data_IF_880224989840
#
_entry.id   IF_880224989840
#
_cell.length_a   1.000
_cell.length_b   1.000
_cell.length_c   1.000
_cell.angle_alpha   90.00
_cell.angle_beta   90.00
_cell.angle_gamma   90.00
#
_symmetry.space_group_name_H-M   'P 1'
#
loop_
_entity.id
_entity.type
_entity.pdbx_description
1 polymer ?
#
# COMPACT_ATOMS: atom_id res chain seq x y z
N UNK A 1 25.99 16.87 -3.65
CA UNK A 1 24.92 16.61 -3.71
C UNK A 1 24.08 16.92 -5.38
N UNK A 2 23.52 16.09 -5.74
CA UNK A 2 23.25 15.90 -6.87
C UNK A 2 22.20 17.20 -7.41
N UNK A 3 22.63 18.11 -8.64
CA UNK A 3 21.97 19.23 -9.09
C UNK A 3 20.35 18.78 -9.57
N UNK A 4 19.99 19.95 -9.70
CA UNK A 4 18.03 19.51 -9.72
C UNK A 4 18.22 18.96 -11.52
N UNK A 5 17.27 18.03 -11.50
CA UNK A 5 17.43 16.67 -12.48
C UNK A 5 16.18 17.46 -13.38
N UNK A 6 15.81 18.30 -14.20
CA UNK A 6 14.70 18.46 -14.97
C UNK A 6 14.16 17.29 -15.68
N UNK A 7 13.20 16.70 -15.27
CA UNK A 7 12.45 14.82 -15.48
C UNK A 7 10.75 15.10 -16.58
N UNK A 8 10.83 13.76 -17.25
CA UNK A 8 9.45 14.11 -17.69
C UNK A 8 8.88 13.06 -17.26
N UNK A 9 7.47 13.14 -16.70
CA UNK A 9 6.85 11.89 -16.37
C UNK A 9 6.38 10.92 -17.88
N UNK A 10 6.31 10.34 -17.79
CA UNK A 10 6.08 9.42 -18.79
C UNK A 10 5.09 8.17 -18.71
N UNK A 11 4.79 7.67 -16.92
CA UNK A 11 4.07 6.84 -16.76
C UNK A 11 3.65 7.02 -14.94
N UNK A 12 3.40 6.35 -14.65
CA UNK A 12 2.47 5.85 -13.37
C UNK A 12 1.91 4.80 -12.48
N UNK A 13 1.93 4.72 -11.06
CA UNK A 13 1.98 3.63 -10.48
C UNK A 13 0.40 3.96 -9.82
N UNK A 14 -0.17 3.13 -9.73
CA UNK A 14 -1.57 3.48 -8.98
C UNK A 14 -1.26 3.27 -7.24
N UNK A 15 -1.50 4.37 -6.45
CA UNK A 15 -1.62 3.96 -4.99
C UNK A 15 -1.92 3.00 -4.20
N UNK A 16 -1.89 2.59 -3.08
CA UNK A 16 -2.61 1.90 -2.34
C UNK A 16 -3.36 2.46 -1.28
N UNK A 17 -4.62 1.48 -0.56
CA UNK A 17 -5.92 2.07 0.28
C UNK A 17 -6.60 3.25 -0.19
N UNK A 18 -6.78 4.53 0.30
CA UNK A 18 -7.70 5.70 0.67
C UNK A 18 -7.21 5.96 -0.84
N UNK A 19 -5.62 5.75 -1.27
CA UNK A 19 -5.27 6.28 -2.93
C UNK A 19 -5.24 5.64 -4.13
N UNK A 20 -6.08 4.29 -4.24
CA UNK A 20 -5.87 3.31 -4.85
C UNK A 20 -6.41 3.68 -6.23
N UNK A 21 -7.47 5.40 -6.16
CA UNK A 21 -7.56 5.67 -7.57
C UNK A 21 -6.47 6.44 -8.13
N UNK A 22 -5.17 7.11 -7.32
CA UNK A 22 -4.56 7.72 -7.82
C UNK A 22 -3.23 7.69 -8.13
N UNK A 23 -2.66 7.93 -9.44
CA UNK A 23 -1.42 7.98 -9.45
C UNK A 23 0.20 8.65 -8.16
N UNK A 24 0.10 7.48 -7.72
CA UNK A 24 0.94 7.56 -6.55
C UNK A 24 2.59 7.79 -6.47
N UNK A 25 3.59 7.40 -7.35
CA UNK A 25 4.55 7.43 -7.89
C UNK A 25 4.30 7.38 -9.70
N UNK A 26 5.54 8.51 -10.22
CA UNK A 26 5.70 8.21 -11.20
C UNK A 26 7.21 7.85 -11.71
N UNK A 27 6.73 7.22 -13.15
CA UNK A 27 8.13 6.81 -13.84
C UNK A 27 8.39 8.19 -14.19
N UNK A 28 10.07 8.24 -14.32
CA UNK A 28 10.50 9.05 -14.83
C UNK A 28 11.55 9.08 -15.84
N UNK A 29 11.50 10.19 -16.85
CA UNK A 29 12.22 9.96 -18.28
C UNK A 29 13.27 11.05 -18.68
N UNK A 30 14.22 10.68 -19.26
CA UNK A 30 14.93 11.76 -20.15
C UNK A 30 14.84 11.74 -21.84
N UNK A 31 15.07 13.04 -22.76
CA UNK A 31 14.82 12.96 -24.07
C UNK A 31 16.18 12.28 -24.34
N UNK A 32 16.12 11.50 -25.22
CA UNK A 32 16.81 11.11 -26.25
C UNK A 32 17.65 12.23 -27.44
N UNK A 33 18.33 12.94 -27.17
CA UNK A 33 18.86 13.93 -28.03
C UNK A 33 18.83 13.85 -29.49
N UNK A 34 19.28 12.21 -30.14
CA UNK A 34 19.13 12.37 -31.25
C UNK A 34 17.71 12.34 -31.94
N UNK A 35 16.67 12.16 -31.07
CA UNK A 35 15.49 12.07 -31.57
C UNK A 35 14.80 13.74 -31.33
N UNK A 36 15.34 14.25 -30.97
CA UNK A 36 14.41 16.04 -30.30
C UNK A 36 13.97 16.41 -31.39
N UNK A 37 14.04 16.29 -32.96
CA UNK A 37 13.18 17.28 -33.86
C UNK A 37 12.36 16.08 -34.31
N UNK A 38 12.32 14.80 -34.17
CA UNK A 38 11.31 14.22 -34.65
C UNK A 38 9.93 14.56 -34.54
N UNK A 39 8.71 14.40 -35.22
CA UNK A 39 7.45 14.18 -34.87
C UNK A 39 6.94 13.88 -33.47
N UNK A 40 7.26 12.37 -33.08
CA UNK A 40 7.61 12.05 -32.06
C UNK A 40 8.84 11.28 -31.44
N UNK A 41 9.39 12.31 -30.51
CA UNK A 41 10.64 12.17 -29.80
C UNK A 41 10.88 10.98 -28.95
N UNK A 42 12.06 9.94 -28.98
CA UNK A 42 12.32 8.99 -27.63
C UNK A 42 12.52 9.67 -26.79
N UNK A 43 11.81 8.80 -25.79
CA UNK A 43 12.28 8.95 -24.34
C UNK A 43 12.82 7.73 -23.43
N UNK A 44 13.52 7.87 -22.76
CA UNK A 44 14.90 6.82 -21.88
C UNK A 44 14.57 7.09 -20.56
N UNK A 45 13.56 5.86 -19.73
CA UNK A 45 13.28 5.84 -18.53
C UNK A 45 14.67 5.88 -17.15
N UNK A 46 14.79 6.82 -16.69
CA UNK A 46 15.62 7.02 -15.62
C UNK A 46 15.60 6.30 -13.92
N UNK A 47 14.09 6.58 -13.63
CA UNK A 47 13.70 6.40 -12.49
C UNK A 47 12.42 5.96 -12.08
N UNK A 48 11.96 6.17 -10.42
CA UNK A 48 10.31 5.99 -9.98
C UNK A 48 10.45 7.38 -9.07
N UNK A 49 9.87 8.47 -9.23
CA UNK A 49 9.59 9.02 -7.58
C UNK A 49 8.41 8.94 -7.08
N UNK A 50 8.19 8.67 -6.00
CA UNK A 50 6.95 9.03 -5.16
C UNK A 50 6.67 9.77 -3.72
N UNK A 51 7.76 11.01 -3.64
CA UNK A 51 7.36 11.41 -2.45
C UNK A 51 7.68 13.29 -3.26
N UNK A 52 7.73 14.01 -2.37
CA UNK A 52 8.33 15.56 -2.47
C UNK A 52 6.93 16.48 -3.16
N UNK A 53 5.91 15.78 -3.27
CA UNK A 53 4.82 16.83 -3.10
C UNK A 53 3.84 16.52 -1.88
N UNK A 54 3.21 17.90 -2.14
CA UNK A 54 1.86 17.82 -0.82
C UNK A 54 0.84 17.01 -1.70
N UNK A 55 -0.50 16.38 -0.71
CA UNK A 55 -1.51 15.98 -0.78
C UNK A 55 -2.08 16.73 -2.02
N UNK A 56 -2.31 18.02 -1.89
CA UNK A 56 -2.86 18.80 -2.73
C UNK A 56 -2.19 18.51 -4.50
N UNK A 57 -1.10 19.11 -4.08
CA UNK A 57 0.03 19.01 -5.73
C UNK A 57 -0.52 17.44 -6.30
N UNK A 58 -0.96 16.27 -5.67
CA UNK A 58 -0.65 14.85 -5.93
C UNK A 58 -2.08 15.31 -6.87
N UNK A 59 -2.83 15.76 -6.24
CA UNK A 59 -4.44 15.90 -6.66
C UNK A 59 -4.16 16.59 -8.15
N UNK A 60 -3.80 17.62 -8.20
CA UNK A 60 -3.21 18.58 -9.27
C UNK A 60 -2.61 18.29 -10.46
N UNK A 61 -1.46 17.23 -10.22
CA UNK A 61 -1.25 16.08 -10.81
C UNK A 61 -1.68 15.23 -11.63
N UNK A 62 -2.67 14.73 -10.30
CA UNK A 62 -3.58 13.53 -11.86
C UNK A 62 -5.02 14.26 -12.55
N UNK A 63 -5.07 15.38 -11.92
CA UNK A 63 -5.96 16.06 -12.79
C UNK A 63 -5.69 16.57 -13.96
N UNK A 64 -4.27 16.78 -13.99
CA UNK A 64 -3.54 17.11 -15.22
C UNK A 64 -3.41 16.08 -16.43
N UNK A 65 -2.91 15.11 -15.85
CA UNK A 65 -2.18 13.47 -16.34
C UNK A 65 -3.57 13.05 -17.13
N UNK A 66 -4.26 12.91 -16.35
CA UNK A 66 -5.84 12.65 -16.59
C UNK A 66 -6.33 12.89 -18.31
N UNK A 67 -6.25 14.31 -18.14
CA UNK A 67 -6.63 14.89 -19.92
C UNK A 67 -6.60 14.03 -20.72
N UNK A 68 -5.50 13.16 -20.93
CA UNK A 68 -5.66 11.98 -22.21
C UNK A 68 -5.95 10.80 -21.67
N UNK A 69 -6.79 9.69 -21.96
CA UNK A 69 -6.13 8.01 -21.70
C UNK A 69 -5.48 7.77 -21.14
N UNK A 70 -4.95 6.56 -20.32
CA UNK A 70 -3.76 6.91 -19.94
C UNK A 70 -3.77 5.05 -20.56
N UNK A 71 -2.58 5.10 -20.93
CA UNK A 71 -2.08 3.92 -22.19
C UNK A 71 -2.21 2.31 -21.21
N UNK A 72 -2.23 1.37 -21.02
CA UNK A 72 -2.05 0.25 -20.56
C UNK A 72 -0.43 -0.54 -20.86
N UNK A 73 -0.48 -0.40 -22.41
CA UNK A 73 1.02 -0.98 -23.09
C UNK A 73 1.92 -0.52 -23.50
N UNK A 74 3.09 -0.35 -23.31
CA UNK A 74 4.56 0.37 -23.18
C UNK A 74 4.56 0.97 -24.78
N UNK A 75 4.65 2.43 -25.01
CA UNK A 75 4.03 3.29 -25.75
C UNK A 75 5.90 2.85 -26.94
N UNK A 76 5.53 3.12 -28.24
CA UNK A 76 6.96 2.59 -29.36
C UNK A 76 8.21 4.16 -28.78
N UNK A 77 7.19 5.32 -28.21
CA UNK A 77 8.30 6.23 -27.92
C UNK A 77 8.78 6.17 -26.87
N UNK A 78 8.67 5.50 -26.23
CA UNK A 78 9.25 5.14 -24.57
C UNK A 78 10.24 3.90 -24.73
N UNK A 79 11.40 4.02 -23.88
CA UNK A 79 12.68 2.88 -23.87
C UNK A 79 12.34 2.84 -22.15
N UNK A 80 11.93 1.79 -22.53
CA UNK A 80 12.08 1.05 -21.12
C UNK A 80 12.67 -0.54 -21.01
N UNK A 81 13.41 -0.82 -19.59
CA UNK A 81 14.29 -1.89 -19.54
C UNK A 81 13.25 -2.87 -18.76
N UNK A 82 13.39 -3.74 -17.47
CA UNK A 82 13.19 -4.51 -17.08
C UNK A 82 11.62 -3.83 -16.22
N UNK A 83 12.22 -2.45 -15.70
CA UNK A 83 11.05 -1.98 -15.27
C UNK A 83 9.57 -1.52 -16.13
N UNK A 84 8.96 -1.33 -15.55
CA UNK A 84 7.49 -1.13 -16.35
C UNK A 84 6.53 -0.64 -15.74
N UNK A 85 5.73 0.81 -16.31
CA UNK A 85 4.76 1.19 -15.19
C UNK A 85 3.46 0.43 -15.73
N UNK A 86 2.54 0.74 -14.36
CA UNK A 86 0.93 0.02 -14.98
C UNK A 86 0.59 0.80 -15.64
N UNK A 87 0.72 2.45 -16.18
CA UNK A 87 -0.16 3.32 -16.62
C UNK A 87 1.03 4.15 -17.84
N UNK A 88 0.89 4.12 -18.74
CA UNK A 88 1.56 5.46 -19.35
C UNK A 88 0.76 6.72 -19.89
N UNK A 89 1.50 7.75 -19.69
CA UNK A 89 1.01 9.05 -20.63
C UNK A 89 1.93 9.84 -21.75
N UNK A 90 1.19 10.31 -22.57
CA UNK A 90 1.55 10.63 -23.60
C UNK A 90 2.39 12.14 -23.57
N UNK A 91 3.48 12.46 -23.72
CA UNK A 91 4.62 13.08 -23.25
C UNK A 91 3.66 15.04 -23.79
N UNK A 92 2.76 15.55 -24.51
CA UNK A 92 1.85 15.92 -25.14
C UNK A 92 1.25 16.95 -23.98
N UNK A 93 0.66 15.96 -22.56
CA UNK A 93 -0.46 15.75 -21.72
C UNK A 93 0.18 15.64 -20.65
N UNK A 94 2.00 15.53 -20.57
CA UNK A 94 2.58 15.13 -19.22
C UNK A 94 3.29 16.83 -18.37
N UNK A 95 3.93 16.36 -17.64
CA UNK A 95 4.49 17.47 -16.71
C UNK A 95 5.92 17.03 -16.29
N UNK A 96 6.71 18.42 -16.77
CA UNK A 96 8.34 18.08 -16.06
C UNK A 96 8.58 18.33 -14.33
N UNK A 97 8.95 17.42 -13.75
CA UNK A 97 9.00 17.53 -12.50
C UNK A 97 10.91 17.70 -12.25
N UNK A 98 10.85 18.78 -11.26
CA UNK A 98 12.47 19.15 -11.15
C UNK A 98 12.81 18.34 -9.84
N UNK A 99 13.34 17.40 -9.93
CA UNK A 99 13.54 16.23 -9.07
C UNK A 99 15.09 16.52 -8.36
N UNK A 100 15.23 16.42 -6.95
CA UNK A 100 16.34 16.13 -6.19
C UNK A 100 16.62 14.81 -5.81
N UNK A 101 17.86 14.69 -5.92
CA UNK A 101 18.53 13.46 -5.52
C UNK A 101 20.33 13.06 -5.01
N UNK A 102 20.41 12.31 -4.17
CA UNK A 102 21.47 12.30 -3.33
C UNK A 102 22.30 11.66 -4.43
N UNK A 103 22.02 11.03 -5.40
CA UNK A 103 23.43 10.36 -6.13
C UNK A 103 22.47 9.81 -7.54
N UNK A 104 23.23 9.82 -8.49
CA UNK A 104 23.37 8.81 -9.86
C UNK A 104 23.75 7.74 -9.51
N UNK A 105 22.89 6.80 -9.93
CA UNK A 105 23.66 5.09 -9.62
C UNK A 105 23.55 3.71 -10.80
N UNK A 106 23.93 3.33 -11.11
CA UNK A 106 23.90 2.01 -12.21
C UNK A 106 22.90 1.51 -11.57
N UNK A 107 22.15 0.72 -12.77
CA UNK A 107 20.82 0.56 -12.99
C UNK A 107 20.64 -0.01 -14.10
N UNK A 108 20.69 -1.95 -14.04
CA UNK A 108 19.55 -2.69 -15.26
C UNK A 108 18.20 -2.21 -15.59
N UNK A 109 17.34 -1.73 -14.35
CA UNK A 109 16.28 -1.57 -14.37
C UNK A 109 15.56 -0.14 -15.34
N UNK A 110 16.23 0.93 -15.74
CA UNK A 110 16.17 1.29 -16.57
C UNK A 110 16.40 1.74 -17.93
N UNK A 111 16.19 2.64 -18.95
CA UNK A 111 16.92 2.09 -20.31
C UNK A 111 17.94 3.20 -20.07
N UNK A 112 18.04 3.98 -19.44
CA UNK A 112 19.47 4.72 -19.63
C UNK A 112 20.61 4.40 -18.84
N UNK A 113 20.26 3.20 -18.49
CA UNK A 113 21.40 2.08 -17.15
C UNK A 113 21.75 2.87 -15.92
N UNK A 114 20.89 3.99 -15.80
CA UNK A 114 21.27 4.55 -14.35
C UNK A 114 20.07 4.76 -13.92
N UNK A 115 20.09 5.04 -12.42
CA UNK A 115 18.39 5.43 -11.23
C UNK A 115 19.52 6.56 -10.59
N UNK A 116 18.54 7.22 -9.76
CA UNK A 116 18.74 8.31 -8.66
C UNK A 116 18.00 7.73 -7.18
N UNK A 117 19.16 7.53 -6.44
CA UNK A 117 19.35 7.52 -5.16
C UNK A 117 18.31 8.54 -4.26
N UNK A 118 17.31 8.23 -3.68
CA UNK A 118 16.57 8.65 -2.94
C UNK A 118 15.81 9.91 -3.42
N UNK A 119 15.39 9.55 -4.86
CA UNK A 119 14.72 11.24 -5.34
C UNK A 119 13.79 11.40 -4.92
N UNK A 120 13.52 12.90 -4.56
CA UNK A 120 12.05 13.70 -4.38
C UNK A 120 11.77 14.74 -5.28
N UNK A 121 10.53 15.17 -5.49
CA UNK A 121 9.77 16.36 -6.05
C UNK A 121 10.57 17.77 -5.90
N UNK A 122 10.96 18.09 -5.59
CA UNK A 122 11.17 19.30 -5.48
C UNK A 122 10.54 20.74 -5.84
N UNK A 123 10.02 20.90 -7.19
CA UNK A 123 8.74 21.53 -8.03
C UNK A 123 8.47 20.58 -9.07
N UNK A 124 7.29 20.77 -9.38
CA UNK A 124 6.41 21.14 -10.71
C UNK A 124 6.53 22.11 -11.63
N UNK A 125 7.29 21.68 -12.74
CA UNK A 125 8.05 22.51 -13.84
C UNK A 125 6.43 23.12 -14.52
N UNK A 126 5.75 23.61 -14.41
CA UNK A 126 4.33 24.39 -15.20
C UNK A 126 5.01 25.35 -16.15
N UNK A 127 6.30 26.00 -16.04
CA UNK A 127 6.94 26.98 -16.79
C UNK A 127 7.48 26.18 -18.13
N UNK A 128 7.72 24.52 -18.12
CA UNK A 128 8.47 24.32 -19.36
C UNK A 128 7.75 23.18 -20.23
N UNK A 129 7.95 23.39 -21.04
CA UNK A 129 7.09 22.69 -22.01
C UNK A 129 7.54 21.23 -22.02
N UNK A 130 7.03 19.79 -22.23
CA UNK A 130 7.42 18.45 -22.22
C UNK A 130 8.57 18.14 -22.62
N UNK A 131 8.61 18.77 -24.14
CA UNK A 131 10.21 18.78 -25.22
C UNK A 131 11.61 19.28 -24.46
N UNK A 132 11.30 20.54 -23.64
CA UNK A 132 12.58 20.85 -22.32
C UNK A 132 12.78 20.50 -21.30
N UNK A 133 12.63 19.24 -21.24
CA UNK A 133 13.00 17.99 -20.22
C UNK A 133 14.74 18.16 -20.57
N UNK A 134 15.20 17.55 -19.50
CA UNK A 134 16.41 17.67 -19.57
C UNK A 134 16.88 15.91 -20.52
N UNK A 135 17.86 16.30 -21.48
CA UNK A 135 18.55 15.05 -22.31
C UNK A 135 18.96 14.58 -21.78
N UNK A 136 19.42 13.28 -22.50
CA UNK A 136 20.61 12.02 -22.24
C UNK A 136 21.67 12.95 -22.06
N UNK A 137 22.06 12.95 -22.93
CA UNK A 137 23.37 14.22 -22.70
C UNK A 137 23.60 15.19 -21.72
N UNK A 138 22.93 15.80 -21.24
CA UNK A 138 22.66 16.80 -20.15
C UNK A 138 22.71 15.49 -18.50
N UNK A 139 22.04 14.82 -18.95
CA UNK A 139 21.93 13.71 -17.31
C UNK A 139 23.30 13.65 -17.03
N UNK A 140 23.94 12.76 -18.25
CA UNK A 140 25.17 12.03 -18.20
C UNK A 140 26.55 13.18 -18.14
N UNK A 141 26.24 14.77 -18.28
CA UNK A 141 27.27 15.65 -18.40
C UNK A 141 26.72 15.50 -16.16
N UNK A 142 25.91 15.66 -15.85
CA UNK A 142 25.70 15.84 -14.42
C UNK A 142 26.27 14.71 -13.39
N UNK A 143 26.12 13.83 -14.23
CA UNK A 143 26.75 12.27 -13.67
C UNK A 143 28.17 12.23 -13.27
N UNK A 144 29.04 12.84 -14.37
CA UNK A 144 30.11 13.14 -14.36
C UNK A 144 30.98 14.30 -13.49
N UNK A 145 30.02 15.39 -13.88
CA UNK A 145 30.10 16.43 -12.55
C UNK A 145 30.15 15.88 -11.00
N UNK A 146 29.05 15.17 -10.76
CA UNK A 146 28.84 14.26 -9.44
C UNK A 146 30.39 14.04 -8.65
N UNK A 147 30.84 12.89 -9.96
CA UNK A 147 31.48 12.22 -9.59
C UNK A 147 32.96 12.80 -9.45
N UNK A 148 32.99 13.60 -10.37
CA UNK A 148 34.58 14.65 -10.23
C UNK A 148 34.21 15.14 -8.11
N UNK A 149 33.10 15.73 -8.17
CA UNK A 149 32.94 16.30 -6.86
C UNK A 149 33.33 15.93 -5.83
N UNK A 150 33.42 14.39 -5.99
CA UNK A 150 33.42 13.56 -4.84
C UNK A 150 34.80 12.45 -4.76
N UNK A 151 36.16 13.18 -5.85
CA UNK A 151 37.60 12.62 -5.77
C UNK A 151 38.33 13.79 -4.86
N UNK A 152 37.83 15.02 -4.41
CA UNK A 152 38.58 15.65 -3.24
C UNK A 152 37.87 14.94 -1.38
N UNK A 153 37.38 14.14 -1.54
CA UNK A 153 36.76 13.46 0.15
C UNK A 153 37.03 11.79 -0.10
N UNK A 154 38.48 11.63 0.46
CA UNK A 154 38.69 9.83 -0.04
C UNK A 154 37.97 9.31 -0.49
N UNK A 155 38.49 8.39 -1.92
CA UNK A 155 37.58 7.24 -2.04
C UNK A 155 37.14 6.14 -1.08
N UNK A 156 35.93 5.94 -0.81
CA UNK A 156 35.37 4.70 0.17
C UNK A 156 35.54 3.81 -1.45
N UNK A 157 36.81 3.37 -1.20
CA UNK A 157 37.36 2.29 -2.11
C UNK A 157 36.32 1.25 -1.67
N UNK A 158 34.72 1.07 -2.27
CA UNK A 158 34.39 0.08 -2.27
C UNK A 158 34.79 -1.25 -3.25
N UNK A 159 36.42 -1.62 -2.99
CA UNK A 159 36.80 -3.08 -3.24
C UNK A 159 35.80 -3.83 -4.08
N UNK A 160 35.63 -3.76 -5.20
CA UNK A 160 35.17 -5.13 -6.14
C UNK A 160 35.31 -6.02 -5.93
N UNK A 161 35.28 -6.96 -4.95
CA UNK A 161 35.21 -8.04 -4.18
C UNK A 161 33.77 -8.67 -5.25
N UNK A 162 34.07 -9.10 -6.49
CA UNK A 162 33.64 -10.62 -7.36
C UNK A 162 32.73 -11.07 -6.51
N UNK A 163 32.69 -11.15 -5.82
CA UNK A 163 31.51 -12.67 -4.98
C UNK A 163 30.53 -12.89 -5.55
N UNK A 164 30.76 -14.43 -6.56
CA UNK A 164 29.50 -15.74 -7.25
C UNK A 164 28.93 -14.88 -6.26
N UNK A 165 27.47 -14.45 -6.15
CA UNK A 165 26.76 -14.46 -5.00
C UNK A 165 25.82 -15.42 -6.30
N UNK A 166 25.74 -16.81 -6.27
CA UNK A 166 24.66 -17.89 -6.17
C UNK A 166 23.35 -17.34 -6.10
N UNK A 167 22.20 -17.18 -6.82
CA UNK A 167 20.74 -17.15 -6.21
C UNK A 167 20.62 -17.92 -5.40
N UNK A 168 21.14 -17.38 -4.34
CA UNK A 168 20.06 -18.30 -2.77
C UNK A 168 18.49 -17.31 -3.16
N UNK A 169 17.67 -18.10 -3.36
CA UNK A 169 16.31 -18.00 -3.21
C UNK A 169 16.23 -17.74 -1.78
N UNK A 170 15.83 -16.39 -1.60
CA UNK A 170 15.62 -16.28 -0.14
C UNK A 170 14.39 -17.41 0.16
N UNK A 171 14.70 -18.41 1.07
CA UNK A 171 13.65 -19.50 1.26
C UNK A 171 12.13 -18.38 1.37
N UNK A 172 11.13 -18.98 0.44
CA UNK A 172 9.71 -18.81 0.88
C UNK A 172 9.38 -19.07 2.29
N UNK A 173 10.04 -18.49 3.04
CA UNK A 173 9.86 -18.71 4.44
C UNK A 173 8.42 -18.49 4.61
N UNK A 174 7.52 -19.97 4.57
CA UNK A 174 6.11 -20.10 4.70
C UNK A 174 6.45 -19.42 6.42
N UNK A 175 5.63 -18.49 6.88
CA UNK A 175 5.96 -17.96 7.71
C UNK A 175 4.92 -17.90 8.69
N UNK A 176 5.59 -19.60 9.55
CA UNK A 176 4.83 -20.35 10.31
C UNK A 176 4.22 -19.23 11.11
N UNK A 177 2.69 -19.05 11.52
CA UNK A 177 1.96 -18.90 12.17
C UNK A 177 2.42 -19.06 13.79
N UNK A 178 3.70 -18.62 14.65
CA UNK A 178 3.97 -19.28 15.44
C UNK A 178 2.99 -18.28 16.87
N UNK A 179 2.30 -19.31 17.46
CA UNK A 179 2.17 -18.17 18.83
C UNK A 179 2.48 -17.16 18.93
N UNK A 180 2.18 -15.52 19.54
CA UNK A 180 3.01 -14.92 20.44
C UNK A 180 3.64 -15.42 21.36
N UNK A 181 4.79 -15.85 21.72
CA UNK A 181 5.75 -16.19 22.63
C UNK A 181 5.78 -15.54 23.79
N UNK A 182 4.64 -14.65 24.16
CA UNK A 182 4.33 -13.65 25.27
C UNK A 182 3.09 -14.55 26.10
N UNK A 183 2.30 -15.38 25.93
CA UNK A 183 1.08 -15.62 25.98
C UNK A 183 1.10 -17.19 27.23
N UNK A 184 2.42 -17.87 27.23
CA UNK A 184 2.56 -19.19 27.42
C UNK A 184 2.50 -19.03 29.49
N UNK A 185 1.97 -18.40 29.96
CA UNK A 185 1.38 -18.41 31.06
C UNK A 185 0.01 -18.39 31.77
N UNK A 186 -0.90 -18.49 31.25
CA UNK A 186 -2.22 -17.92 31.20
C UNK A 186 -2.81 -19.28 30.90
N UNK A 187 -3.55 -19.41 31.77
CA UNK A 187 -4.52 -20.75 31.66
C UNK A 187 -5.93 -20.74 30.95
N UNK A 188 -6.28 -21.19 30.09
CA UNK A 188 -7.53 -21.35 29.63
C UNK A 188 -8.56 -21.94 30.43
N UNK A 189 -9.82 -20.74 30.69
CA UNK A 189 -11.18 -20.80 31.71
C UNK A 189 -11.90 -21.63 30.86
N UNK A 190 -12.38 -21.27 29.76
CA UNK A 190 -13.11 -22.11 28.91
C UNK A 190 -12.86 -22.32 27.57
N UNK A 191 -12.97 -24.11 26.87
CA UNK A 191 -12.77 -23.84 25.89
C UNK A 191 -13.20 -23.95 24.81
N UNK A 192 -14.12 -22.29 24.35
CA UNK A 192 -14.98 -21.67 24.19
C UNK A 192 -14.71 -21.66 22.39
N UNK A 193 -12.80 -21.35 22.27
CA UNK A 193 -12.34 -21.08 20.84
C UNK A 193 -11.63 -22.20 20.61
N UNK A 194 -11.84 -23.33 21.04
CA UNK A 194 -10.86 -24.23 20.98
C UNK A 194 -10.81 -24.65 19.14
N UNK A 195 -9.33 -25.29 18.84
CA UNK A 195 -9.24 -25.02 17.26
C UNK A 195 -9.44 -23.92 16.63
N UNK A 196 -9.43 -22.78 17.41
CA UNK A 196 -10.03 -21.48 16.80
C UNK A 196 -8.57 -20.56 16.81
N UNK A 197 -7.90 -19.61 15.71
CA UNK A 197 -7.50 -19.04 15.52
C UNK A 197 -7.73 -17.39 15.91
N UNK A 198 -7.24 -16.68 16.04
CA UNK A 198 -8.04 -14.96 16.42
C UNK A 198 -6.91 -14.41 16.20
N UNK A 199 -6.55 -13.07 15.50
CA UNK A 199 -5.79 -12.11 15.40
C UNK A 199 -6.48 -10.79 15.28
N UNK A 200 -5.71 -10.28 16.88
CA UNK A 200 -5.98 -8.89 17.20
C UNK A 200 -5.32 -8.03 16.79
N UNK A 201 -5.86 -7.07 16.03
CA UNK A 201 -5.28 -6.23 15.19
C UNK A 201 -5.01 -4.72 15.94
N UNK A 202 -5.95 -4.56 16.78
CA UNK A 202 -6.05 -3.16 17.38
C UNK A 202 -6.54 -3.38 18.44
N UNK A 203 -6.28 -2.62 19.73
CA UNK A 203 -7.11 -2.60 20.70
C UNK A 203 -8.18 -1.48 20.40
N UNK A 204 -8.98 -1.23 21.72
CA UNK A 204 -9.72 -0.22 22.31
C UNK A 204 -9.25 0.60 22.85
N UNK A 205 -9.81 2.01 23.67
CA UNK A 205 -9.71 3.15 24.36
C UNK A 205 -9.35 2.37 25.62
N UNK A 206 -10.29 1.38 26.05
CA UNK A 206 -10.50 0.89 27.50
C UNK A 206 -9.37 -0.51 27.42
N UNK A 207 -9.32 -1.56 26.45
CA UNK A 207 -8.65 -2.59 26.49
C UNK A 207 -6.96 -2.81 25.41
N UNK A 208 -5.96 -2.34 25.96
CA UNK A 208 -5.01 -2.61 25.22
C UNK A 208 -5.23 -4.24 24.08
N UNK A 209 -4.27 -4.13 23.05
CA UNK A 209 -4.15 -5.18 22.27
C UNK A 209 -3.80 -6.17 23.36
N UNK A 210 -2.90 -6.41 24.40
CA UNK A 210 -2.35 -7.81 24.85
C UNK A 210 -3.07 -7.75 25.76
N UNK A 211 -4.49 -6.90 26.24
CA UNK A 211 -5.38 -7.47 27.30
C UNK A 211 -7.05 -7.98 26.01
N UNK A 212 -7.02 -7.85 24.89
CA UNK A 212 -7.60 -8.51 24.37
C UNK A 212 -7.09 -9.96 23.68
N UNK A 213 -5.78 -10.05 23.62
CA UNK A 213 -5.14 -11.34 23.44
C UNK A 213 -5.14 -12.12 24.28
N UNK A 214 -5.06 -11.77 25.92
CA UNK A 214 -4.79 -12.21 26.83
C UNK A 214 -6.54 -12.93 27.23
N UNK A 215 -7.60 -12.12 26.78
CA UNK A 215 -9.52 -12.61 26.82
C UNK A 215 -9.48 -13.95 25.88
N UNK A 216 -8.06 -13.54 24.52
CA UNK A 216 -9.01 -14.59 23.77
C UNK A 216 -8.18 -16.29 24.10
N UNK A 217 -6.85 -16.02 24.69
CA UNK A 217 -6.25 -17.12 25.48
C UNK A 217 -7.10 -17.58 26.59
N UNK A 218 -7.75 -16.80 27.22
CA UNK A 218 -8.50 -16.78 28.66
C UNK A 218 -9.94 -18.12 27.95
N UNK A 219 -10.14 -17.65 26.56
CA UNK A 219 -11.56 -18.34 26.06
C UNK A 219 -10.90 -19.51 25.03
N UNK A 220 -9.77 -20.16 25.59
CA UNK A 220 -9.47 -21.32 24.86
C UNK A 220 -8.56 -20.74 23.32
N UNK A 221 -8.75 -19.88 22.47
CA UNK A 221 -8.13 -19.59 21.28
C UNK A 221 -7.06 -19.48 21.11
N UNK A 222 -6.35 -19.47 19.88
CA UNK A 222 -5.03 -19.21 19.63
C UNK A 222 -4.69 -17.93 18.95
N UNK A 223 -3.82 -17.42 19.95
CA UNK A 223 -3.43 -15.94 18.99
C UNK A 223 -2.36 -15.66 17.87
N UNK A 224 -3.00 -14.56 16.68
CA UNK A 224 -2.29 -14.91 15.44
C UNK A 224 -2.07 -13.49 15.70
N UNK A 225 -0.59 -13.38 15.13
CA UNK A 225 0.09 -12.06 15.31
C UNK A 225 -0.20 -11.28 13.47
N UNK A 226 -0.27 -12.19 12.25
CA UNK A 226 -0.61 -11.65 11.41
C UNK A 226 -1.68 -12.39 10.18
N UNK A 227 -2.37 -11.34 9.95
CA UNK A 227 -3.85 -11.53 9.57
C UNK A 227 -3.41 -12.65 7.84
N UNK A 228 -2.69 -13.98 8.24
CA UNK A 228 -2.54 -14.78 6.86
C UNK A 228 -2.72 -16.10 7.18
N UNK A 229 -3.51 -16.74 6.18
CA UNK A 229 -4.35 -18.25 6.67
C UNK A 229 -5.59 -18.64 6.94
N UNK A 230 -5.51 -19.60 7.70
CA UNK A 230 -6.54 -20.09 8.18
C UNK A 230 -7.22 -19.72 9.36
N UNK A 231 -7.21 -18.71 9.46
CA UNK A 231 -7.34 -17.35 10.94
C UNK A 231 -9.28 -17.59 10.84
N UNK A 232 -10.01 -17.97 11.83
CA UNK A 232 -11.17 -17.46 12.68
C UNK A 232 -11.48 -16.52 11.99
N UNK A 233 -11.28 -15.42 12.68
CA UNK A 233 -11.48 -13.96 12.75
C UNK A 233 -10.37 -13.30 13.26
N UNK A 234 -10.47 -11.62 12.09
CA UNK A 234 -9.69 -10.90 12.84
C UNK A 234 -10.49 -9.98 13.96
N UNK A 235 -10.32 -9.22 15.16
CA UNK A 235 -11.09 -8.53 16.43
C UNK A 235 -10.23 -7.08 16.28
N UNK A 236 -10.95 -5.96 16.01
CA UNK A 236 -10.36 -4.70 15.86
C UNK A 236 -11.39 -3.94 16.68
N UNK A 237 -10.70 -3.25 17.47
CA UNK A 237 -11.38 -2.01 18.82
C UNK A 237 -11.26 -0.51 17.89
N UNK A 238 -10.47 0.00 17.12
CA UNK A 238 -10.71 0.94 16.25
C UNK A 238 -10.54 0.65 14.81
N UNK A 239 -11.10 1.43 13.56
CA UNK A 239 -10.53 1.45 12.26
C UNK A 239 -9.53 2.46 11.94
N UNK A 240 -8.55 1.42 11.89
CA UNK A 240 -7.45 1.72 11.26
C UNK A 240 -6.84 1.86 9.94
N UNK A 241 -5.83 2.39 9.23
CA UNK A 241 -5.26 1.43 8.25
C UNK A 241 -4.56 0.35 7.93
N UNK A 242 -4.11 -0.32 8.74
CA UNK A 242 -3.86 -1.74 8.45
C UNK A 242 -5.62 -2.70 8.52
N UNK A 243 -6.64 -1.93 9.46
CA UNK A 243 -8.16 -2.85 9.52
C UNK A 243 -8.29 -2.50 7.97
N UNK A 244 -8.17 -1.33 7.32
CA UNK A 244 -9.08 -0.87 6.18
C UNK A 244 -8.13 -1.92 5.18
N UNK A 245 -6.94 -1.92 5.10
CA UNK A 245 -5.77 -3.33 4.32
C UNK A 245 -6.48 -4.76 4.35
N UNK A 246 -6.60 -4.87 5.36
CA UNK A 246 -7.41 -6.49 5.76
C UNK A 246 -8.91 -6.18 5.07
N UNK A 247 -9.85 -5.26 5.62
CA UNK A 247 -11.02 -5.56 4.42
C UNK A 247 -10.16 -5.22 3.21
N UNK A 248 -9.84 -4.75 2.36
CA UNK A 248 -9.52 -4.92 1.43
C UNK A 248 -9.44 -5.95 0.28
N UNK A 249 -8.23 -6.78 1.60
CA UNK A 249 -8.01 -8.01 0.92
C UNK A 249 -9.46 -9.12 0.95
N UNK A 250 -10.34 -9.06 1.70
CA UNK A 250 -11.57 -9.58 1.41
C UNK A 250 -11.56 -11.31 1.94
N UNK A 251 -10.42 -11.48 2.19
CA UNK A 251 -10.42 -13.13 2.71
C UNK A 251 -10.84 -13.26 4.05
N UNK A 252 -11.23 -12.79 4.89
CA UNK A 252 -11.44 -13.21 6.68
C UNK A 252 -12.60 -12.09 7.03
N UNK A 253 -12.91 -12.41 8.15
CA UNK A 253 -14.18 -11.56 8.67
C UNK A 253 -12.94 -10.91 9.86
N UNK A 254 -13.82 -9.91 9.86
CA UNK A 254 -13.40 -8.42 10.49
C UNK A 254 -14.59 -8.06 12.03
N UNK A 255 -14.17 -8.48 13.12
CA UNK A 255 -15.06 -8.21 14.01
C UNK A 255 -15.09 -7.19 14.99
N UNK A 256 -15.88 -6.37 15.65
CA UNK A 256 -15.84 -5.66 16.71
C UNK A 256 -14.78 -6.40 18.04
N UNK A 257 -13.86 -5.28 18.64
CA UNK A 257 -13.56 -6.05 19.95
C UNK A 257 -14.82 -6.23 21.25
N UNK A 258 -15.94 -5.88 20.79
CA UNK A 258 -17.14 -5.56 21.76
C UNK A 258 -17.71 -6.81 21.86
N UNK A 259 -17.94 -7.35 20.47
CA UNK A 259 -18.31 -9.19 20.80
C UNK A 259 -17.33 -10.06 21.51
N UNK A 260 -16.18 -9.86 21.39
CA UNK A 260 -15.30 -10.47 21.83
C UNK A 260 -15.44 -10.49 23.86
N UNK A 261 -16.06 -9.40 23.94
CA UNK A 261 -15.87 -8.62 25.52
C UNK A 261 -17.69 -9.33 25.79
N UNK A 262 -18.67 -9.49 25.13
CA UNK A 262 -19.48 -10.43 25.43
C UNK A 262 -19.17 -11.46 25.23
N UNK A 263 -18.23 -12.61 24.34
CA UNK A 263 -18.08 -13.75 24.32
C UNK A 263 -17.55 -14.31 26.02
N UNK A 264 -16.56 -13.40 26.26
CA UNK A 264 -16.22 -13.23 27.36
C UNK A 264 -17.21 -13.54 29.11
N UNK A 265 -17.87 -12.48 28.99
CA UNK A 265 -18.98 -12.37 29.92
C UNK A 265 -19.90 -13.47 29.99
N UNK A 266 -20.09 -13.98 28.86
CA UNK A 266 -21.03 -14.79 29.15
C UNK A 266 -20.93 -15.95 28.79
N UNK A 267 -18.92 -16.23 28.58
CA UNK A 267 -18.53 -17.71 28.64
C UNK A 267 -18.89 -18.65 27.25
N UNK A 268 -19.19 -18.31 26.09
CA UNK A 268 -19.59 -19.23 25.19
C UNK A 268 -19.38 -18.47 23.76
N UNK A 269 -19.23 -18.81 22.81
CA UNK A 269 -19.31 -18.90 21.44
C UNK A 269 -20.62 -17.54 21.19
N UNK A 270 -20.72 -16.42 21.11
CA UNK A 270 -21.41 -15.83 20.19
C UNK A 270 -21.94 -15.86 19.09
N UNK A 271 -22.36 -16.23 18.38
CA UNK A 271 -23.06 -16.08 16.87
C UNK A 271 -22.86 -14.96 16.44
N UNK A 272 -22.31 -14.50 15.31
CA UNK A 272 -22.69 -12.94 15.29
C UNK A 272 -23.42 -12.42 14.77
N UNK A 273 -23.93 -11.41 15.10
CA UNK A 273 -25.07 -10.32 14.14
C UNK A 273 -24.12 -9.68 13.41
N UNK A 274 -24.67 -9.04 12.10
CA UNK A 274 -24.77 -8.24 11.63
C UNK A 274 -23.63 -6.84 12.01
N UNK A 275 -24.33 -6.33 13.23
CA UNK A 275 -23.63 -5.57 14.24
C UNK A 275 -22.26 -5.23 14.64
N UNK A 276 -22.09 -7.07 15.22
CA UNK A 276 -20.95 -7.26 15.41
C UNK A 276 -19.47 -7.31 14.63
N UNK A 277 -20.00 -7.53 12.97
CA UNK A 277 -18.70 -7.58 12.06
C UNK A 277 -18.57 -5.77 11.73
N UNK A 278 -17.26 -5.39 10.93
CA UNK A 278 -17.23 -4.53 10.34
C UNK A 278 -17.07 -4.89 8.75
N UNK A 279 -16.33 -6.10 8.86
CA UNK A 279 -16.48 -6.59 7.54
C UNK A 279 -16.86 -8.22 7.56
N UNK A 280 -17.43 -8.79 6.82
CA UNK A 280 -17.84 -10.30 6.53
C UNK A 280 -17.31 -10.72 4.88
N UNK A 281 -16.64 -11.81 5.26
CA UNK A 281 -16.08 -12.45 3.75
C UNK A 281 -17.35 -13.12 3.24
N UNK A 282 -17.70 -13.57 1.95
CA UNK A 282 -18.77 -13.40 1.50
C UNK A 282 -19.64 -14.62 1.80
N UNK A 283 -18.76 -15.50 2.36
CA UNK A 283 -19.69 -16.90 2.92
C UNK A 283 -20.14 -16.78 4.22
N UNK A 284 -19.74 -16.06 4.96
CA UNK A 284 -20.39 -15.58 6.34
C UNK A 284 -21.31 -14.43 5.99
N UNK A 285 -21.49 -13.77 5.06
CA UNK A 285 -22.16 -12.63 4.75
C UNK A 285 -23.59 -13.12 3.70
N UNK A 286 -23.18 -14.19 3.09
CA UNK A 286 -24.76 -15.49 2.80
C UNK A 286 -24.92 -15.79 4.04
N UNK A 287 -24.70 -16.36 4.71
CA UNK A 287 -25.16 -17.04 6.33
C UNK A 287 -25.82 -16.28 6.92
N UNK A 288 -25.07 -14.69 7.20
CA UNK A 288 -26.30 -13.53 7.71
C UNK A 288 -27.30 -13.11 7.24
N UNK A 289 -27.14 -13.13 5.37
CA UNK A 289 -28.38 -12.35 5.06
C UNK A 289 -29.29 -13.71 5.08
N UNK A 290 -29.49 -15.07 5.49
CA UNK A 290 -30.62 -16.43 5.80
C UNK A 290 -31.17 -15.87 6.96
N UNK A 291 -30.23 -15.01 8.06
CA UNK A 291 -30.57 -15.08 9.38
C UNK A 291 -31.09 -13.70 9.90
N UNK A 292 -30.78 -12.43 9.14
CA UNK A 292 -30.91 -11.16 9.49
C UNK A 292 -31.32 -10.46 8.12
N UNK A 293 -31.96 -9.18 7.97
CA UNK A 293 -32.46 -8.63 6.92
C UNK A 293 -31.27 -7.32 7.01
N UNK A 294 -31.89 -6.56 5.89
CA UNK A 294 -30.84 -5.59 5.32
C UNK A 294 -30.18 -4.46 6.67
N UNK A 295 -30.89 -4.37 7.40
CA UNK A 295 -30.90 -3.49 8.91
C UNK A 295 -30.57 -3.27 9.63
N UNK A 296 -30.10 -5.44 10.07
CA UNK A 296 -29.93 -6.19 10.75
C UNK A 296 -30.87 -7.02 11.92
N UNK A 297 -31.75 -6.77 11.40
CA UNK A 297 -33.25 -7.40 12.56
C UNK A 297 -32.94 -8.69 12.29
N UNK A 298 -33.42 -9.61 13.09
CA UNK A 298 -33.36 -11.15 13.18
C UNK A 298 -34.27 -11.80 12.36
N UNK A 299 -34.81 -12.60 11.69
CA UNK A 299 -36.35 -13.19 11.07
C UNK A 299 -36.83 -14.47 12.50
N UNK A 300 -35.82 -14.35 13.36
CA UNK A 300 -36.33 -15.33 14.07
C UNK A 300 -36.04 -14.65 15.70
N UNK A 301 -35.55 -13.77 16.31
CA UNK A 301 -35.34 -13.41 17.55
C UNK A 301 -36.28 -11.85 18.16
N UNK A 302 -36.70 -12.24 19.07
CA UNK A 302 -37.50 -10.91 19.37
C UNK A 302 -36.27 -9.79 19.31
N UNK A 303 -37.02 -8.28 19.37
CA UNK A 303 -36.06 -7.10 19.08
C UNK A 303 -36.21 -6.76 20.39
N UNK A 304 -35.38 -6.43 21.26
CA UNK A 304 -34.93 -5.94 22.29
C UNK A 304 -35.42 -4.29 21.95
N UNK A 305 -35.52 -3.20 22.91
CA UNK A 305 -35.52 -1.84 22.67
C UNK A 305 -34.20 -1.16 22.03
N UNK A 306 -33.01 -1.80 22.43
CA UNK A 306 -31.86 -1.92 22.34
C UNK A 306 -31.38 -2.01 20.78
N UNK A 307 -32.16 -2.97 20.23
CA UNK A 307 -31.92 -3.23 18.83
C UNK A 307 -32.45 -2.42 18.05
N UNK A 308 -33.45 -2.25 18.39
CA UNK A 308 -34.81 -1.28 18.01
C UNK A 308 -34.12 -0.15 17.70
N UNK A 309 -33.29 0.74 18.50
CA UNK A 309 -32.64 1.86 18.14
C UNK A 309 -31.26 1.63 17.40
N UNK A 310 -30.68 0.67 17.18
CA UNK A 310 -29.60 0.39 16.25
C UNK A 310 -30.13 -0.20 14.94
N UNK A 311 -31.37 -1.09 14.80
CA UNK A 311 -32.31 -1.07 13.73
C UNK A 311 -32.50 0.32 13.38
N UNK A 312 -33.46 1.28 13.60
CA UNK A 312 -33.73 2.62 13.58
C UNK A 312 -32.22 3.15 13.06
N UNK A 313 -31.39 3.58 13.59
CA UNK A 313 -30.25 3.99 13.09
C UNK A 313 -29.64 3.58 11.80
N UNK A 314 -29.77 2.44 11.20
CA UNK A 314 -29.21 1.94 10.35
C UNK A 314 -30.39 2.10 8.68
N UNK A 315 -31.49 2.31 9.10
CA UNK A 315 -32.39 2.53 8.39
C UNK A 315 -32.44 4.41 7.89
N UNK A 316 -31.94 5.12 8.75
CA UNK A 316 -31.84 6.77 8.40
C UNK A 316 -30.66 6.43 6.87
N UNK A 317 -31.13 7.26 6.14
CA UNK A 317 -30.30 7.40 4.96
C UNK A 317 -28.85 7.83 5.18
N UNK A 318 -27.77 8.21 5.07
CA UNK A 318 -26.30 8.36 4.96
C UNK A 318 -26.30 9.69 4.46
N UNK A 319 -26.76 10.75 5.04
CA UNK A 319 -26.61 12.22 4.23
C UNK A 319 -25.31 12.09 3.77
N UNK A 320 -24.82 12.04 2.43
CA UNK A 320 -23.73 12.28 1.70
C UNK A 320 -23.39 13.47 1.43
#
# INVERSE_FOLDING_TARGET
MCDQLDLLVVGGYFGTGRRSSLLSHFMLAVLDENTRDDVQPTFLSVGKVGSGYTVQELYDLNVRLSRAPLQRSCPAWLRTSSEKAEVYIQPDCSVILQIKAAQIVTSKAFAVGYTLRFPRVEMIRRDKGWRECMTKAEFFRLHEADNSRTTHTSPIFYINKAKTSCKRKAPTIIMEQSPSKRLCKIKSLVNVFDGRQVCILNGTDQHSKESLEQMVVELGGAVVQNPVGSIFCAVCGKVTVKVQAVISNGSMDVAKADWLLRCREKQTLLHWCPSDLIFAKESTHSELSTRFDRFGDSYSQLVSSDDLRRICANMQPKVR
#
